data_IF_835856531468
#
_entry.id   IF_835856531468
#
_cell.length_a   1.000
_cell.length_b   1.000
_cell.length_c   1.000
_cell.angle_alpha   90.00
_cell.angle_beta   90.00
_cell.angle_gamma   90.00
#
_symmetry.space_group_name_H-M   'P 1'
#
loop_
_entity.id
_entity.type
_entity.pdbx_description
1 polymer ?
#
# COMPACT_ATOMS: atom_id res chain seq x y z
N UNK A 1 -6.02 -21.44 -0.53
CA UNK A 1 -5.89 -21.46 0.46
C UNK A 1 -7.34 -20.25 1.28
N UNK A 2 -7.81 -20.67 2.04
CA UNK A 2 -8.64 -19.35 3.09
C UNK A 2 -7.62 -19.12 4.19
N UNK A 3 -5.97 -18.50 3.85
CA UNK A 3 -6.05 -17.41 5.31
C UNK A 3 -6.87 -17.19 5.88
N UNK A 4 -7.09 -17.53 7.12
CA UNK A 4 -7.57 -16.00 8.00
C UNK A 4 -7.64 -14.80 7.45
N UNK A 5 -8.73 -14.01 7.32
CA UNK A 5 -7.86 -12.64 7.11
C UNK A 5 -8.01 -11.63 8.40
N UNK A 6 -6.66 -10.73 8.94
CA UNK A 6 -6.28 -9.98 9.63
C UNK A 6 -6.62 -8.41 9.76
N UNK A 7 -6.82 -8.23 11.03
CA UNK A 7 -6.48 -6.56 10.87
C UNK A 7 -4.70 -6.42 10.28
N UNK A 8 -4.57 -4.86 10.09
CA UNK A 8 -2.94 -4.08 9.92
C UNK A 8 -2.47 -4.28 11.06
N UNK A 9 -2.87 -4.64 12.18
CA UNK A 9 -2.37 -4.34 13.86
C UNK A 9 -1.72 -5.86 13.70
N UNK A 10 -2.43 -6.95 13.85
CA UNK A 10 -2.48 -8.43 13.95
C UNK A 10 -1.46 -8.93 13.21
N UNK A 11 -1.92 -8.43 11.82
CA UNK A 11 -0.32 -8.17 10.81
C UNK A 11 0.93 -7.82 10.87
N UNK A 12 0.48 -6.83 11.62
CA UNK A 12 2.23 -6.17 12.14
C UNK A 12 2.68 -6.91 13.64
N UNK A 13 1.95 -6.93 14.54
CA UNK A 13 2.33 -8.08 15.27
C UNK A 13 3.41 -9.32 15.12
N UNK A 14 1.61 -10.30 14.17
CA UNK A 14 2.43 -11.38 13.52
C UNK A 14 3.83 -11.36 12.64
N UNK A 15 3.96 -10.13 11.95
CA UNK A 15 5.72 -10.13 11.09
C UNK A 15 6.74 -9.96 12.77
N UNK A 16 6.42 -9.18 13.47
CA UNK A 16 7.62 -8.93 14.08
C UNK A 16 7.49 -10.33 14.98
N UNK A 17 6.46 -11.31 15.80
CA UNK A 17 6.93 -12.62 16.26
C UNK A 17 7.22 -13.26 15.62
N UNK A 18 7.73 -13.43 13.88
CA UNK A 18 8.00 -14.83 13.29
C UNK A 18 9.07 -13.58 13.12
N UNK A 19 9.84 -12.41 13.17
CA UNK A 19 11.30 -11.80 13.31
C UNK A 19 12.01 -12.04 14.54
N UNK A 20 10.95 -12.33 15.30
CA UNK A 20 11.71 -12.23 16.94
C UNK A 20 12.29 -14.13 17.03
N UNK A 21 12.01 -14.98 16.21
CA UNK A 21 12.24 -16.23 15.87
C UNK A 21 13.00 -16.60 14.69
N UNK A 22 13.24 -15.55 13.72
CA UNK A 22 13.83 -16.00 12.50
C UNK A 22 14.83 -14.24 11.80
N UNK A 23 15.74 -14.57 11.63
CA UNK A 23 16.58 -12.78 10.58
C UNK A 23 15.65 -12.42 9.60
N UNK A 24 15.16 -13.52 9.05
CA UNK A 24 14.35 -13.24 7.46
C UNK A 24 13.47 -14.72 7.20
N UNK A 25 12.52 -13.97 6.79
CA UNK A 25 11.25 -15.26 6.23
C UNK A 25 10.83 -14.51 4.53
N UNK A 26 11.11 -16.17 3.88
CA UNK A 26 10.63 -15.54 2.44
C UNK A 26 9.01 -15.91 2.31
N UNK A 27 8.72 -15.29 1.26
CA UNK A 27 7.35 -14.97 0.52
C UNK A 27 6.53 -15.32 1.97
N UNK A 28 6.34 -14.07 2.67
CA UNK A 28 5.39 -13.78 3.49
C UNK A 28 4.17 -13.45 2.67
N UNK A 29 2.89 -14.09 3.18
CA UNK A 29 1.92 -13.54 2.60
C UNK A 29 0.59 -13.35 3.28
N UNK A 30 -0.77 -12.44 2.96
CA UNK A 30 -1.49 -12.57 4.60
C UNK A 30 -2.67 -11.93 3.48
N UNK A 31 -3.91 -12.44 3.55
CA UNK A 31 -5.10 -11.43 3.82
C UNK A 31 -5.12 -10.48 4.87
N UNK A 32 -5.55 -8.99 4.28
CA UNK A 32 -5.63 -8.06 5.41
C UNK A 32 -6.58 -7.50 5.29
N UNK A 33 -7.63 -7.13 6.20
CA UNK A 33 -9.27 -6.37 6.46
C UNK A 33 -8.59 -4.78 6.32
N UNK A 34 -8.83 -4.18 5.40
CA UNK A 34 -8.45 -2.57 5.36
C UNK A 34 -9.52 -1.35 5.59
N UNK A 35 -10.46 -2.49 5.94
CA UNK A 35 -11.36 -1.45 7.29
C UNK A 35 -10.74 -0.36 8.14
N UNK A 36 -9.42 -0.76 8.64
CA UNK A 36 -8.94 0.17 9.40
C UNK A 36 -7.18 -0.28 9.44
N UNK A 37 -6.46 0.81 8.47
CA UNK A 37 -5.53 0.37 7.78
C UNK A 37 -3.76 1.32 9.00
N UNK A 38 -4.49 1.75 9.61
CA UNK A 38 -4.12 2.69 11.07
C UNK A 38 -3.08 1.77 12.01
N UNK A 39 -1.93 1.76 11.57
CA UNK A 39 -0.62 1.08 12.59
C UNK A 39 0.10 2.06 13.09
N UNK A 40 -0.56 3.05 14.35
CA UNK A 40 0.33 4.16 15.24
C UNK A 40 1.49 3.14 15.59
N UNK A 41 2.88 4.07 15.95
CA UNK A 41 3.72 3.77 16.43
C UNK A 41 4.78 4.61 17.19
N UNK A 42 5.59 4.62 17.82
CA UNK A 42 6.65 5.36 18.06
C UNK A 42 7.20 5.70 17.34
N UNK A 43 7.82 5.29 16.34
CA UNK A 43 8.57 5.46 14.99
C UNK A 43 7.78 6.17 14.16
N UNK A 44 5.88 5.83 13.75
CA UNK A 44 5.65 6.30 13.14
C UNK A 44 4.21 6.78 13.86
N UNK A 45 4.21 7.91 14.22
CA UNK A 45 3.05 8.54 14.64
C UNK A 45 2.16 8.00 13.31
N UNK A 46 0.62 8.84 14.09
CA UNK A 46 -0.44 8.86 13.16
C UNK A 46 0.06 10.26 11.82
N UNK A 47 0.34 11.37 12.24
CA UNK A 47 0.60 12.60 11.53
C UNK A 47 1.99 11.92 10.46
N UNK A 48 2.42 11.10 10.92
CA UNK A 48 3.73 11.09 10.36
C UNK A 48 3.04 9.64 9.38
N UNK A 49 2.14 8.98 9.31
CA UNK A 49 1.66 7.72 8.36
C UNK A 49 0.96 9.12 7.41
N UNK A 50 -0.18 9.93 8.03
CA UNK A 50 -0.56 10.98 6.98
C UNK A 50 0.07 11.66 6.10
N UNK A 51 1.34 12.40 6.47
CA UNK A 51 2.22 13.13 5.63
C UNK A 51 2.94 12.10 4.57
N UNK A 52 3.80 11.21 5.16
CA UNK A 52 3.97 9.81 3.72
C UNK A 52 2.97 9.53 2.93
N UNK A 53 2.02 9.25 3.14
CA UNK A 53 0.82 8.60 2.32
C UNK A 53 0.44 10.16 1.27
N UNK A 54 0.45 11.37 2.29
CA UNK A 54 -0.34 12.32 0.92
C UNK A 54 1.18 12.59 0.01
N UNK A 55 2.18 12.68 0.84
CA UNK A 55 3.45 12.74 -0.14
C UNK A 55 3.66 11.26 -1.54
N UNK A 56 3.61 10.65 -1.09
CA UNK A 56 3.31 9.40 -2.03
C UNK A 56 1.86 9.61 -2.91
N UNK A 57 0.92 10.25 -2.48
CA UNK A 57 -0.22 10.29 -3.41
C UNK A 57 -0.30 11.43 -4.41
N UNK A 58 0.70 12.02 -4.38
CA UNK A 58 1.26 13.89 -4.79
C UNK A 58 0.50 14.86 -4.34
N UNK A 59 -0.24 14.37 -2.96
CA UNK A 59 -1.17 15.74 -2.28
C UNK A 59 0.06 16.49 -2.04
N UNK A 60 -0.66 18.06 -1.87
CA UNK A 60 0.09 18.70 -0.90
C UNK A 60 0.39 18.31 0.46
N UNK A 61 1.36 19.12 0.78
CA UNK A 61 1.98 18.30 2.49
C UNK A 61 2.73 20.00 2.75
N UNK A 62 2.78 20.12 4.09
CA UNK A 62 3.47 21.01 4.57
C UNK A 62 4.92 21.18 4.55
N UNK A 63 5.79 22.12 4.31
CA UNK A 63 6.92 21.70 4.34
C UNK A 63 7.66 21.47 6.08
N UNK A 64 6.82 22.00 6.75
CA UNK A 64 7.70 21.74 8.02
C UNK A 64 7.11 20.51 8.44
N UNK A 65 6.15 19.90 8.48
CA UNK A 65 5.36 18.53 7.97
C UNK A 65 6.74 17.67 7.39
N UNK A 66 6.89 17.91 6.40
CA UNK A 66 7.97 16.97 5.91
C UNK A 66 9.56 17.32 6.31
N UNK A 67 10.02 18.52 6.35
CA UNK A 67 11.10 18.53 7.49
C UNK A 67 10.84 17.29 8.86
N UNK A 68 10.17 17.66 9.48
CA UNK A 68 9.66 16.88 10.43
C UNK A 68 9.52 15.60 10.57
N UNK A 69 9.31 15.22 9.84
CA UNK A 69 8.74 13.52 9.74
C UNK A 69 9.34 12.55 8.86
N UNK A 70 10.38 13.32 7.82
CA UNK A 70 11.40 12.64 6.60
C UNK A 70 12.42 12.24 7.25
N UNK A 71 12.73 11.03 7.65
CA UNK A 71 14.24 10.55 7.53
C UNK A 71 14.32 9.32 6.66
N UNK A 72 15.90 9.21 6.54
CA UNK A 72 16.43 7.89 6.09
C UNK A 72 15.82 6.40 6.58
N UNK A 73 15.94 6.33 8.50
CA UNK A 73 15.74 5.57 9.15
C UNK A 73 13.98 5.37 9.07
N UNK A 74 12.91 6.19 8.63
CA UNK A 74 11.83 5.78 8.26
C UNK A 74 11.18 5.59 6.84
N UNK A 75 12.24 5.01 5.89
CA UNK A 75 12.64 4.33 4.46
C UNK A 75 12.63 5.32 3.50
N UNK A 76 13.62 6.39 3.52
CA UNK A 76 14.12 7.23 2.86
C UNK A 76 13.84 6.69 1.43
N UNK A 77 14.49 7.01 0.44
CA UNK A 77 13.99 7.14 -1.17
C UNK A 77 13.49 5.43 -1.89
N UNK A 78 13.76 4.53 -0.96
CA UNK A 78 13.14 3.12 -1.63
C UNK A 78 11.93 3.16 -1.39
N UNK A 79 11.16 4.26 -0.08
CA UNK A 79 9.70 4.05 0.06
C UNK A 79 9.05 5.24 -0.65
N UNK A 80 9.24 5.85 -1.22
CA UNK A 80 9.34 7.86 -2.46
C UNK A 80 8.02 6.57 -3.61
N UNK A 81 7.07 6.89 -3.46
CA UNK A 81 6.39 5.84 -4.61
C UNK A 81 5.56 7.02 -5.48
N UNK A 82 6.03 8.25 -4.63
CA UNK A 82 4.82 9.40 -5.31
C UNK A 82 5.22 9.89 -6.90
N UNK A 83 6.33 9.95 -7.75
CA UNK A 83 6.30 9.81 -9.25
C UNK A 83 5.17 9.34 -10.46
N UNK A 84 4.19 10.65 -10.80
CA UNK A 84 3.45 10.32 -11.67
C UNK A 84 2.25 9.20 -10.60
N UNK A 85 1.75 9.35 -9.63
CA UNK A 85 0.41 8.64 -8.66
C UNK A 85 -0.19 8.95 -9.30
N UNK A 86 -0.91 10.12 -9.29
CA UNK A 86 -2.33 10.64 -9.60
C UNK A 86 -2.78 10.47 -10.93
N UNK A 87 -1.56 9.87 -11.76
CA UNK A 87 -2.15 9.66 -12.93
C UNK A 87 -2.39 8.06 -13.34
N UNK A 88 -1.04 7.44 -12.34
CA UNK A 88 -1.60 5.94 -12.01
C UNK A 88 -3.05 5.76 -11.66
N UNK A 89 -3.63 6.22 -10.36
CA UNK A 89 -4.62 6.34 -10.04
C UNK A 89 -5.72 6.39 -10.69
N UNK A 90 -5.69 7.87 -11.59
CA UNK A 90 -7.00 7.70 -12.66
C UNK A 90 -6.79 6.92 -13.62
N UNK A 91 -5.80 6.52 -14.11
CA UNK A 91 -5.79 4.92 -15.23
C UNK A 91 -6.84 3.67 -14.73
N UNK A 92 -6.57 3.47 -13.13
CA UNK A 92 -6.94 2.50 -12.63
C UNK A 92 -8.75 3.02 -12.70
N UNK A 93 -9.08 3.91 -11.87
CA UNK A 93 -10.44 4.00 -12.25
C UNK A 93 -11.13 4.23 -13.29
N UNK A 94 -10.07 4.35 -14.29
CA UNK A 94 -11.00 4.49 -15.55
C UNK A 94 -11.03 3.17 -15.86
N UNK A 95 -9.99 2.29 -15.82
CA UNK A 95 -10.30 0.93 -15.80
C UNK A 95 -11.39 0.36 -15.50
N UNK A 96 -11.27 0.52 -14.11
CA UNK A 96 -12.21 -0.43 -13.32
C UNK A 96 -13.75 0.33 -13.76
N UNK A 97 -14.09 1.61 -13.92
CA UNK A 97 -15.34 2.14 -14.62
C UNK A 97 -15.69 1.56 -16.08
N UNK A 98 -14.95 1.66 -16.55
CA UNK A 98 -15.34 0.70 -18.47
C UNK A 98 -15.47 -0.75 -17.95
N UNK A 99 -14.34 -1.00 -17.47
CA UNK A 99 -14.32 -2.99 -16.94
C UNK A 99 -13.71 -3.48 -15.57
N UNK A 100 -15.03 -3.33 -15.39
CA UNK A 100 -15.09 -3.82 -13.82
C UNK A 100 -14.72 -5.08 -13.73
N UNK A 101 -14.28 -5.86 -14.04
CA UNK A 101 -14.16 -7.24 -14.24
C UNK A 101 -12.37 -7.99 -14.72
N UNK A 102 -11.82 -6.12 -14.68
CA UNK A 102 -10.73 -5.72 -15.98
C UNK A 102 -9.22 -6.57 -14.55
N UNK A 103 -8.30 -7.25 -15.64
CA UNK A 103 -7.33 -7.66 -14.30
C UNK A 103 -6.02 -6.89 -14.60
N UNK A 104 -6.38 -5.59 -15.38
CA UNK A 104 -5.89 -5.05 -15.82
C UNK A 104 -5.58 -3.36 -14.96
N UNK A 105 -6.31 -3.54 -14.03
CA UNK A 105 -6.56 -2.05 -13.04
C UNK A 105 -5.22 -2.40 -12.14
N UNK A 106 -4.06 -2.17 -12.61
CA UNK A 106 -2.64 -2.13 -11.96
C UNK A 106 -1.84 -1.03 -11.88
N UNK A 107 -1.51 -0.78 -10.51
CA UNK A 107 -0.21 0.12 -10.90
C UNK A 107 1.34 -0.31 -10.55
N UNK A 108 2.29 0.19 -11.11
CA UNK A 108 3.52 -0.66 -10.90
C UNK A 108 4.77 -0.03 -10.66
N UNK A 109 5.69 0.06 -9.95
CA UNK A 109 6.62 0.68 -9.42
C UNK A 109 8.15 0.20 -9.13
N UNK A 110 8.85 0.86 -9.07
CA UNK A 110 9.19 1.75 -10.10
C UNK A 110 9.29 1.30 -11.48
N UNK A 111 8.68 2.22 -12.21
CA UNK A 111 8.40 1.83 -13.83
C UNK A 111 9.35 2.28 -14.60
N UNK A 112 10.88 1.63 -14.20
CA UNK A 112 12.29 1.80 -14.62
C UNK A 112 12.37 0.31 -15.80
N UNK A 113 12.80 0.26 -17.00
CA UNK A 113 12.61 -1.15 -17.71
C UNK A 113 13.97 -1.72 -17.20
N UNK A 114 14.94 -1.03 -16.93
CA UNK A 114 16.45 -2.10 -16.32
C UNK A 114 16.77 -0.98 -14.93
N UNK A 115 16.42 -1.58 -13.61
CA UNK A 115 16.44 -1.33 -12.45
C UNK A 115 18.23 -1.11 -12.22
N UNK A 116 18.75 -0.10 -11.50
CA UNK A 116 19.87 -0.31 -10.86
C UNK A 116 19.79 -1.09 -9.38
N UNK A 117 20.41 -2.16 -9.09
CA UNK A 117 20.63 -2.40 -7.90
C UNK A 117 21.29 -1.35 -6.65
N UNK A 118 22.18 -0.82 -6.98
CA UNK A 118 22.61 0.02 -6.27
C UNK A 118 21.78 1.44 -5.90
N UNK A 119 20.99 1.73 -6.66
CA UNK A 119 20.30 2.93 -6.92
C UNK A 119 18.55 2.71 -5.55
N UNK A 120 18.51 3.06 -4.34
CA UNK A 120 17.40 3.12 -3.88
C UNK A 120 15.88 3.53 -4.65
N UNK A 121 16.26 4.64 -5.32
CA UNK A 121 14.83 5.03 -6.29
C UNK A 121 14.55 3.95 -7.17
N UNK A 122 15.56 2.53 -7.55
CA UNK A 122 15.28 1.57 -8.43
C UNK A 122 14.46 0.52 -7.57
N UNK A 123 15.24 0.22 -6.07
CA UNK A 123 15.13 -0.52 -5.21
C UNK A 123 14.02 -0.13 -4.29
N UNK A 124 12.91 0.34 -5.33
CA UNK A 124 11.47 0.69 -4.33
C UNK A 124 10.92 -0.92 -3.74
N UNK A 125 10.16 -0.96 -2.81
CA UNK A 125 9.50 -1.83 -1.67
C UNK A 125 8.46 -2.27 -2.66
N UNK A 126 7.64 -1.60 -2.84
CA UNK A 126 6.32 -1.87 -3.57
C UNK A 126 6.65 -2.02 -4.89
N UNK A 127 6.04 -3.44 -5.98
CA UNK A 127 6.70 -3.44 -7.01
C UNK A 127 4.95 -3.58 -7.99
N UNK A 128 4.02 -3.97 -7.45
CA UNK A 128 2.64 -3.64 -8.19
C UNK A 128 1.40 -3.84 -7.02
N UNK A 129 0.32 -3.38 -7.40
CA UNK A 129 -0.93 -3.48 -6.70
C UNK A 129 -1.89 -3.46 -7.94
N UNK A 130 -2.50 -4.70 -7.78
CA UNK A 130 -3.75 -5.07 -8.68
C UNK A 130 -5.35 -4.31 -7.91
N UNK A 131 -5.94 -4.30 -8.34
CA UNK A 131 -7.26 -3.20 -7.86
C UNK A 131 -8.78 -4.55 -8.85
N UNK A 132 -9.29 -4.87 -8.01
CA UNK A 132 -10.60 -5.41 -8.14
C UNK A 132 -12.02 -4.88 -7.19
N UNK A 133 -13.30 -5.50 -8.24
CA UNK A 133 -14.46 -4.89 -7.42
C UNK A 133 -14.78 -6.20 -7.12
N UNK A 134 -15.40 -7.24 -5.74
CA UNK A 134 -16.24 -8.19 -5.18
C UNK A 134 -17.60 -6.92 -4.73
N UNK A 135 -18.39 -8.27 -5.15
CA UNK A 135 -19.61 -8.15 -4.71
C UNK A 135 -19.67 -9.18 -3.29
N UNK A 136 -20.19 -8.88 -2.16
CA UNK A 136 -20.12 -9.16 -1.00
C UNK A 136 -21.21 -8.68 0.05
N UNK A 137 -22.54 -9.90 0.11
CA UNK A 137 -23.55 -9.66 0.91
C UNK A 137 -24.09 -8.07 -0.13
N UNK A 138 -24.58 -7.89 -0.73
CA UNK A 138 -24.71 -6.77 -1.84
C UNK A 138 -24.19 -5.46 -1.59
N UNK A 139 -22.74 -5.76 -1.11
CA UNK A 139 -21.87 -4.30 -1.22
C UNK A 139 -20.96 -4.46 -2.34
N UNK A 140 -20.55 -3.68 -3.20
CA UNK A 140 -19.40 -3.23 -3.67
C UNK A 140 -17.96 -2.90 -3.03
N UNK A 141 -17.33 -4.13 -2.99
CA UNK A 141 -16.04 -3.59 -1.98
C UNK A 141 -14.86 -3.87 -3.13
N UNK A 142 -13.83 -2.57 -2.80
CA UNK A 142 -12.88 -2.86 -3.61
C UNK A 142 -11.56 -3.32 -2.86
N UNK A 143 -11.23 -4.70 -3.32
CA UNK A 143 -10.06 -5.47 -2.90
C UNK A 143 -9.26 -5.11 -3.82
N UNK A 144 -7.70 -5.68 -3.10
CA UNK A 144 -6.25 -5.35 -4.20
C UNK A 144 -5.25 -6.37 -3.79
N UNK A 145 -4.73 -6.43 -4.19
CA UNK A 145 -3.16 -7.09 -4.47
C UNK A 145 -2.11 -6.96 -4.63
N UNK A 146 -1.23 -6.63 -3.19
CA UNK A 146 0.03 -5.88 -3.78
C UNK A 146 1.23 -7.12 -3.35
N UNK A 147 2.47 -6.82 -4.32
CA UNK A 147 3.28 -7.58 -3.91
C UNK A 147 4.36 -6.11 -4.13
N UNK A 148 5.26 -7.01 -2.81
CA UNK A 148 6.58 -6.15 -2.13
C UNK A 148 7.93 -6.75 -2.31
N UNK A 149 8.81 -6.29 -3.28
CA UNK A 149 9.67 -7.22 -3.15
C UNK A 149 10.89 -6.98 -1.85
N UNK A 150 10.55 -6.50 -1.07
CA UNK A 150 10.69 -6.45 0.52
C UNK A 150 10.30 -5.68 1.21
N UNK A 151 10.08 -6.39 2.80
CA UNK A 151 9.03 -5.71 4.03
C UNK A 151 10.00 -5.61 5.33
N UNK A 152 10.38 -4.30 5.28
CA UNK A 152 11.19 -4.67 6.88
C UNK A 152 9.66 -4.50 7.92
N UNK A 153 9.59 -4.85 9.17
CA UNK A 153 8.49 -5.34 9.73
C UNK A 153 8.29 -3.50 10.37
N UNK A 154 9.64 -2.93 10.80
CA UNK A 154 9.31 -1.60 11.16
C UNK A 154 8.51 -0.68 10.79
N UNK A 155 8.86 -0.70 9.12
CA UNK A 155 8.29 0.12 8.10
C UNK A 155 7.01 -0.73 7.55
N UNK A 156 6.70 -1.33 8.10
CA UNK A 156 5.25 -1.62 7.70
C UNK A 156 4.12 -0.97 8.18
N UNK A 157 4.34 -0.23 9.07
CA UNK A 157 2.86 0.81 9.33
C UNK A 157 3.27 1.58 8.13
N UNK A 158 4.17 2.38 7.61
CA UNK A 158 4.25 3.15 6.70
C UNK A 158 3.72 2.60 5.61
N UNK A 159 3.98 1.61 5.09
CA UNK A 159 3.75 1.02 4.05
C UNK A 159 2.16 0.08 3.33
N UNK A 160 1.83 -0.30 4.77
CA UNK A 160 0.17 -0.64 5.07
C UNK A 160 -0.47 0.87 4.91
N UNK A 161 -0.31 1.72 5.76
CA UNK A 161 -1.17 2.76 5.76
C UNK A 161 -1.29 3.78 4.36
N UNK A 162 0.12 3.81 3.48
CA UNK A 162 -0.12 4.51 2.31
C UNK A 162 -0.77 3.50 1.43
N UNK A 163 -0.84 1.71 1.24
CA UNK A 163 -1.37 1.06 0.68
C UNK A 163 -3.27 1.21 0.81
N UNK A 164 -3.34 1.58 2.15
CA UNK A 164 -4.93 1.51 2.42
C UNK A 164 -5.36 2.98 1.70
N UNK A 165 -4.74 4.42 1.84
CA UNK A 165 -5.08 5.56 1.35
C UNK A 165 -4.90 5.43 -0.25
N UNK A 166 -3.83 4.54 -0.42
CA UNK A 166 -4.09 4.67 -2.21
C UNK A 166 -5.47 3.50 -2.79
N UNK A 167 -5.68 2.83 -2.03
CA UNK A 167 -7.00 2.25 -2.14
C UNK A 167 -8.69 3.02 -1.72
N UNK A 168 -8.05 3.70 -0.61
CA UNK A 168 -9.48 4.90 -0.59
C UNK A 168 -9.43 5.58 -1.56
N UNK A 169 -8.69 6.13 -2.47
CA UNK A 169 -8.62 7.25 -3.07
C UNK A 169 -8.67 6.74 -4.53
N UNK A 170 -9.07 5.42 -5.18
CA UNK A 170 -9.21 4.78 -5.75
C UNK A 170 -10.74 4.73 -5.57
N UNK A 171 -11.09 3.91 -4.68
CA UNK A 171 -12.41 4.00 -4.13
C UNK A 171 -13.98 5.30 -4.06
N UNK A 172 -12.67 6.47 -3.72
CA UNK A 172 -13.51 7.69 -4.15
C UNK A 172 -13.39 8.07 -5.44
N UNK A 173 -12.51 7.61 -6.22
CA UNK A 173 -12.51 8.10 -7.57
C UNK A 173 -13.87 7.34 -8.71
N UNK A 174 -14.11 6.16 -7.92
CA UNK A 174 -15.35 5.03 -8.68
C UNK A 174 -16.71 6.14 -7.93
N UNK A 175 -16.57 6.42 -7.22
CA UNK A 175 -17.95 7.26 -6.61
C UNK A 175 -17.87 8.67 -6.52
N UNK A 176 -17.38 9.57 -7.73
CA UNK A 176 -17.43 10.92 -8.22
C UNK A 176 -18.09 10.93 -9.50
N UNK A 177 -17.82 10.14 -10.29
CA UNK A 177 -19.03 10.12 -12.05
C UNK A 177 -20.50 9.94 -11.74
N UNK A 178 -20.83 11.04 -12.13
CA UNK A 178 -22.36 11.70 -12.29
C UNK A 178 -23.16 10.68 -13.37
N UNK A 179 -23.37 9.22 -12.74
CA UNK A 179 -23.74 8.59 -13.56
C UNK A 179 -23.78 7.08 -12.81
N UNK A 180 -22.96 7.38 -11.66
CA UNK A 180 -22.60 5.88 -11.43
C UNK A 180 -22.80 4.71 -11.18
N UNK A 181 -22.03 3.71 -11.73
CA UNK A 181 -23.06 2.02 -11.71
C UNK A 181 -22.74 1.40 -10.20
N UNK A 182 -21.40 2.24 -9.19
CA UNK A 182 -21.34 2.25 -7.83
C UNK A 182 -21.55 3.06 -6.83
N UNK A 183 -22.36 3.47 -6.01
CA UNK A 183 -22.85 4.13 -4.98
C UNK A 183 -22.50 3.27 -3.76
N UNK A 184 -21.52 4.00 -3.24
CA UNK A 184 -20.80 3.66 -1.57
C UNK A 184 -19.85 2.70 -1.66
N UNK A 185 -18.88 2.71 -2.67
CA UNK A 185 -17.41 1.54 -2.84
C UNK A 185 -16.87 1.57 -1.46
N UNK A 186 -16.69 0.51 -0.60
CA UNK A 186 -15.69 0.59 0.65
C UNK A 186 -14.43 -0.22 0.34
N UNK A 187 -13.58 0.36 0.75
CA UNK A 187 -12.16 -0.08 1.12
C UNK A 187 -12.35 -1.92 1.69
N UNK A 188 -12.23 -3.05 0.93
CA UNK A 188 -12.47 -4.16 1.64
C UNK A 188 -11.03 -4.96 1.93
N UNK A 189 -10.91 -5.75 1.53
CA UNK A 189 -9.08 -6.85 1.78
C UNK A 189 -8.42 -6.88 0.92
N UNK A 190 -6.86 -6.94 1.43
CA UNK A 190 -5.89 -6.85 0.58
C UNK A 190 -5.33 -8.12 0.77
N UNK A 191 -4.84 -8.60 -0.42
CA UNK A 191 -3.97 -9.79 -0.61
C UNK A 191 -2.49 -9.00 -0.35
N UNK A 192 -1.77 -9.63 0.49
CA UNK A 192 -0.70 -8.91 0.64
C UNK A 192 0.58 -10.08 0.73
N UNK A 193 1.17 -9.53 -0.57
CA UNK A 193 2.65 -10.17 -0.20
C UNK A 193 4.21 -9.69 -0.34
N UNK A 194 4.68 -10.14 0.32
CA UNK A 194 6.68 -9.55 0.19
C UNK A 194 7.12 -11.24 0.42
N UNK A 195 8.09 -11.06 -1.13
CA UNK A 195 9.21 -11.81 -1.42
C UNK A 195 10.00 -11.73 -0.26
N UNK A 196 10.47 -10.50 0.60
CA UNK A 196 11.45 -10.59 1.67
C UNK A 196 10.75 -10.36 3.00
N UNK A 197 10.94 -10.64 3.68
CA UNK A 197 10.29 -10.16 5.19
C UNK A 197 11.57 -9.98 6.03
N UNK A 198 12.05 -8.68 6.86
CA UNK A 198 12.79 -8.55 7.80
C UNK A 198 12.26 -8.10 8.97
N UNK A 199 13.08 -7.66 10.37
CA UNK A 199 12.96 -6.91 11.27
C UNK A 199 13.31 -5.62 11.07
N UNK A 200 14.47 -4.80 10.70
CA UNK A 200 14.35 -3.43 10.53
C UNK A 200 14.98 -3.30 9.46
N UNK A 201 15.37 -2.28 8.77
CA UNK A 201 15.71 -1.67 7.44
C UNK A 201 17.31 -2.32 7.69
N UNK A 202 18.06 -3.38 7.46
CA UNK A 202 19.47 -3.43 7.60
C UNK A 202 20.15 -3.14 6.37
N UNK A 203 20.91 -2.30 5.49
CA UNK A 203 21.26 -1.72 4.19
C UNK A 203 22.53 -2.96 4.35
#
# INVERSE_FOLDING_TARGET
MSSETKSCCEVWEEMNNLLAKSKLIRNYSRSIDMSDYTVATELFPFEALVVYSAWNLEDPINENDRLKYFSAHRGGSQGDYRAGMRNKIANVVDCLLKFPKSKRAVITVPNNPTPVHSSDDDAKCMREIHFYLDEIGGETLLNATVWMRAQAAEIFPKNIHFVGSLMDRVAQGLAVEDGALYHGIKVGSLFYLATTLISVRED
#
